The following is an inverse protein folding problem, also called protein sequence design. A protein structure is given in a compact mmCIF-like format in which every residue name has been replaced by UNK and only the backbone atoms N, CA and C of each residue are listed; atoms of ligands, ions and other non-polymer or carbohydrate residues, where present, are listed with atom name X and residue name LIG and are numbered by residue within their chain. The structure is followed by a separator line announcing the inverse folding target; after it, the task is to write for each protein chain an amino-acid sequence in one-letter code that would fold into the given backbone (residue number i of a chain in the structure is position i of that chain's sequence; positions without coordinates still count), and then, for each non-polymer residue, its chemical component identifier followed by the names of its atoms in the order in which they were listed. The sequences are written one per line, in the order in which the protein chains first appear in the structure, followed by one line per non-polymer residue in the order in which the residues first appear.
data_IF_409612286621
#
_entry.id   IF_409612286621
#
_cell.length_a   1.000
_cell.length_b   1.000
_cell.length_c   1.000
_cell.angle_alpha   90.00
_cell.angle_beta   90.00
_cell.angle_gamma   90.00
#
_symmetry.space_group_name_H-M   'P 1'
#
loop_
_entity.id
_entity.type
_entity.pdbx_description
1 polymer ?
#
# COMPACT_ATOMS: atom_id res chain seq x y z
N UNK A 1 0.54 -0.78 -24.17
CA UNK A 1 -0.74 -0.35 -23.15
C UNK A 1 -0.12 -0.52 -21.70
N UNK A 2 0.46 0.64 -20.54
CA UNK A 2 1.08 0.08 -19.57
C UNK A 2 -0.66 -0.33 -18.80
N UNK A 3 -0.38 -1.68 -18.30
CA UNK A 3 -0.62 -1.78 -16.84
C UNK A 3 -1.52 -1.48 -15.99
N UNK A 4 -2.06 -0.40 -15.55
CA UNK A 4 -2.92 -0.22 -14.60
C UNK A 4 -1.80 1.23 -13.47
N UNK A 5 -1.50 2.12 -14.03
CA UNK A 5 -0.51 3.11 -13.56
C UNK A 5 -0.88 2.91 -11.60
N UNK A 6 -0.32 1.91 -10.94
CA UNK A 6 -0.25 2.37 -9.42
C UNK A 6 0.59 3.74 -9.40
N UNK A 7 -0.41 4.20 -8.26
CA UNK A 7 0.26 5.76 -7.52
C UNK A 7 2.09 5.33 -7.53
N UNK A 8 2.62 6.52 -7.80
CA UNK A 8 4.34 5.56 -7.91
C UNK A 8 4.28 6.04 -5.93
N UNK A 9 3.61 7.04 -5.59
CA UNK A 9 3.73 7.25 -3.79
C UNK A 9 3.26 6.11 -3.18
N UNK A 10 2.13 5.32 -3.52
CA UNK A 10 1.68 4.77 -3.53
C UNK A 10 2.37 3.06 -2.99
N UNK A 11 3.94 2.97 -4.35
CA UNK A 11 3.89 2.07 -4.37
C UNK A 11 5.32 2.46 -3.14
N UNK A 12 5.83 3.71 -3.50
CA UNK A 12 6.63 4.57 -2.56
C UNK A 12 6.47 3.70 -1.24
N UNK A 13 5.47 4.15 -0.63
CA UNK A 13 5.16 4.15 0.78
C UNK A 13 4.78 2.54 0.70
N UNK A 14 4.40 1.86 0.20
CA UNK A 14 4.47 0.28 0.52
C UNK A 14 5.61 -0.16 0.41
N UNK A 15 6.75 -0.15 -0.07
CA UNK A 15 8.52 -0.10 -0.44
C UNK A 15 8.49 0.21 1.32
N UNK A 16 7.99 0.91 1.47
CA UNK A 16 9.02 1.18 3.33
C UNK A 16 8.41 0.63 3.81
N UNK A 17 7.17 0.53 3.89
CA UNK A 17 6.51 -0.44 4.79
C UNK A 17 7.10 -1.67 5.26
N UNK A 18 7.38 -2.25 3.83
CA UNK A 18 8.20 -3.38 3.83
C UNK A 18 9.49 -3.41 4.15
N UNK A 19 9.99 -2.86 3.99
CA UNK A 19 11.61 -2.84 4.15
C UNK A 19 11.86 -2.62 5.55
N UNK A 20 10.45 -1.95 6.55
CA UNK A 20 10.95 -1.20 7.90
C UNK A 20 9.96 -2.24 8.51
N UNK A 21 9.50 -3.64 8.15
CA UNK A 21 8.55 -4.16 8.98
C UNK A 21 7.38 -3.69 9.67
N UNK A 22 6.70 -2.61 8.80
CA UNK A 22 5.82 -1.68 9.47
C UNK A 22 4.13 -2.14 8.86
N UNK A 23 2.93 -1.55 9.32
CA UNK A 23 1.42 -1.50 8.85
C UNK A 23 1.31 -0.11 8.14
N UNK A 24 0.73 -0.20 6.87
CA UNK A 24 0.07 0.89 6.15
C UNK A 24 -1.61 1.12 7.17
N UNK A 25 -1.27 2.02 8.06
CA UNK A 25 -3.14 2.63 8.35
C UNK A 25 -3.32 3.39 7.36
N UNK A 26 -4.54 2.81 6.34
CA UNK A 26 -4.90 3.50 5.82
C UNK A 26 -6.88 3.20 5.36
N UNK A 27 -7.38 3.96 4.76
CA UNK A 27 -8.81 3.86 4.43
C UNK A 27 -9.09 3.16 3.36
N UNK A 28 -8.08 3.34 2.30
CA UNK A 28 -7.76 3.10 0.81
C UNK A 28 -7.04 2.00 0.74
N UNK A 29 -7.48 0.68 1.66
CA UNK A 29 -6.94 -0.49 1.35
C UNK A 29 -7.08 -0.98 -0.11
N UNK A 30 -7.93 -0.65 -1.13
CA UNK A 30 -7.49 -1.28 -2.88
C UNK A 30 -6.20 -1.22 -3.23
N UNK A 31 -5.40 0.59 -3.10
CA UNK A 31 -4.58 0.55 -3.14
C UNK A 31 -3.49 0.08 -3.04
N UNK A 32 -3.46 -0.58 -2.06
CA UNK A 32 -2.28 -1.32 -1.14
C UNK A 32 -2.38 -2.93 -1.27
N UNK A 33 -3.60 -3.03 -1.86
CA UNK A 33 -3.91 -5.01 -1.63
C UNK A 33 -2.97 -5.46 -2.49
N UNK A 34 -2.35 -5.38 -3.47
CA UNK A 34 -1.02 -5.58 -4.74
C UNK A 34 0.08 -5.56 -4.07
N UNK A 35 0.16 -5.24 -2.99
CA UNK A 35 1.35 -4.66 -2.42
C UNK A 35 2.49 -5.76 -1.68
N UNK A 36 1.60 -6.97 -1.08
CA UNK A 36 1.65 -7.54 0.25
C UNK A 36 2.31 -6.94 1.44
N UNK A 37 2.07 -5.88 1.18
CA UNK A 37 1.91 -5.26 3.09
C UNK A 37 1.15 -5.14 3.93
N UNK A 38 1.40 -5.39 5.03
CA UNK A 38 0.11 -5.57 6.34
C UNK A 38 -0.54 -3.95 6.16
N UNK A 39 -1.44 -4.26 5.86
CA UNK A 39 -3.02 -3.12 5.88
C UNK A 39 -4.01 -3.47 7.11
N UNK A 40 -3.48 -1.93 7.88
CA UNK A 40 -5.08 -1.64 9.06
C UNK A 40 -6.00 -0.48 8.27
N UNK A 41 -7.06 -0.94 8.27
CA UNK A 41 -8.22 0.24 8.30
C UNK A 41 -8.75 0.90 9.65
N UNK A 42 -8.41 1.78 9.62
CA UNK A 42 -9.12 2.12 11.03
C UNK A 42 -10.32 2.62 11.15
N UNK A 43 -11.24 2.81 10.42
CA UNK A 43 -12.96 3.01 10.25
C UNK A 43 -13.31 1.70 10.28
N UNK A 44 -12.63 0.37 10.36
CA UNK A 44 -13.32 -1.04 10.54
C UNK A 44 -13.36 -1.38 12.11
#
# INVERSE_FOLDING_TARGET
HVPDPRSERDALIAATALVHGLTVVTRNRKDFEPTDVTILDPWR
#
